data_IF_414355669089
#
_entry.id   IF_414355669089
#
_cell.length_a   1.000
_cell.length_b   1.000
_cell.length_c   1.000
_cell.angle_alpha   90.00
_cell.angle_beta   90.00
_cell.angle_gamma   90.00
#
_symmetry.space_group_name_H-M   'P 1'
#
loop_
_entity.id
_entity.type
_entity.pdbx_description
1 polymer ?
#
# COMPACT_ATOMS: atom_id res chain seq x y z
N UNK A 1 -10.44 -26.40 37.93
CA UNK A 1 -10.63 -25.48 37.30
C UNK A 1 -11.94 -25.21 36.14
N UNK A 2 -12.89 -24.53 37.42
CA UNK A 2 -14.22 -24.46 36.98
C UNK A 2 -14.38 -23.47 35.65
N UNK A 3 -15.42 -23.95 34.65
CA UNK A 3 -15.80 -23.08 33.26
C UNK A 3 -15.77 -22.01 33.26
N UNK A 4 -16.67 -21.42 34.88
CA UNK A 4 -16.66 -19.66 35.09
C UNK A 4 -15.34 -19.09 34.79
N UNK A 5 -13.89 -19.48 35.23
CA UNK A 5 -12.59 -19.60 35.08
C UNK A 5 -11.89 -19.23 33.77
N UNK A 6 -12.24 -19.69 32.85
CA UNK A 6 -12.57 -19.64 31.44
C UNK A 6 -13.08 -18.62 30.86
N UNK A 7 -14.40 -18.50 31.47
CA UNK A 7 -14.93 -17.16 30.70
C UNK A 7 -14.75 -15.76 31.02
N UNK A 8 -14.32 -15.71 32.42
CA UNK A 8 -14.12 -14.48 33.49
C UNK A 8 -12.78 -14.38 32.26
N UNK A 9 -11.67 -15.04 31.91
CA UNK A 9 -10.65 -15.08 31.44
C UNK A 9 -10.12 -14.74 29.92
N UNK A 10 -11.38 -15.07 29.66
CA UNK A 10 -11.81 -14.61 27.81
C UNK A 10 -12.53 -13.04 27.57
N UNK A 11 -13.24 -12.95 28.94
CA UNK A 11 -13.10 -11.34 28.89
C UNK A 11 -12.67 -10.28 28.90
N UNK A 12 -11.67 -10.51 30.27
CA UNK A 12 -10.46 -9.71 30.54
C UNK A 12 -9.09 -9.38 29.36
N UNK A 13 -9.16 -10.29 28.13
CA UNK A 13 -8.67 -10.81 27.08
C UNK A 13 -8.95 -9.66 25.73
N UNK A 14 -10.23 -9.23 25.81
CA UNK A 14 -10.37 -8.37 24.58
C UNK A 14 -9.71 -7.14 24.62
N UNK A 15 -8.54 -7.65 24.35
CA UNK A 15 -7.81 -6.33 22.74
C UNK A 15 -8.42 -5.44 22.04
N UNK A 16 -8.48 -4.20 22.35
CA UNK A 16 -9.80 -3.25 21.64
C UNK A 16 -8.87 -3.25 19.91
N UNK A 17 -9.75 -3.15 19.35
CA UNK A 17 -9.12 -3.23 17.95
C UNK A 17 -8.07 -1.98 17.41
N UNK A 18 -7.79 -0.86 18.61
CA UNK A 18 -7.08 0.14 18.65
C UNK A 18 -5.44 -0.67 19.29
N UNK A 19 -5.57 -1.56 20.13
CA UNK A 19 -4.52 -2.09 20.81
C UNK A 19 -3.73 -3.10 20.26
N UNK A 20 -4.65 -3.65 19.51
CA UNK A 20 -4.43 -4.88 18.39
C UNK A 20 -3.53 -3.79 16.81
N UNK A 21 -4.00 -3.05 16.71
CA UNK A 21 -3.60 -2.20 15.30
C UNK A 21 -2.05 -1.69 15.75
N UNK A 22 -1.82 -1.46 16.94
CA UNK A 22 -0.75 -1.06 17.51
C UNK A 22 0.08 -1.95 18.15
N UNK A 23 0.04 -3.61 18.49
CA UNK A 23 0.83 -4.64 18.51
C UNK A 23 1.04 -4.76 17.12
N UNK A 24 0.35 -4.63 16.39
CA UNK A 24 0.39 -5.16 14.89
C UNK A 24 1.44 -3.99 13.96
N UNK A 25 1.89 -2.82 13.85
CA UNK A 25 2.62 -1.60 14.02
C UNK A 25 4.03 -2.39 14.36
N UNK A 26 4.49 -2.76 15.51
CA UNK A 26 5.03 -3.23 15.98
C UNK A 26 6.10 -4.50 14.96
N UNK A 27 4.92 -5.49 15.20
CA UNK A 27 5.50 -6.82 14.22
C UNK A 27 5.51 -6.55 12.62
N UNK A 28 4.71 -5.10 11.91
CA UNK A 28 4.65 -5.44 10.65
C UNK A 28 5.72 -3.93 10.25
N UNK A 29 5.55 -3.39 9.33
CA UNK A 29 6.08 -2.50 8.66
C UNK A 29 7.39 -1.92 8.91
N UNK A 30 7.95 -0.69 8.55
CA UNK A 30 9.07 -0.45 8.33
C UNK A 30 9.26 -0.25 10.38
N UNK A 31 9.06 0.23 10.88
CA UNK A 31 8.97 -0.13 12.42
C UNK A 31 9.61 -1.45 12.75
N UNK A 32 9.22 -2.71 12.32
CA UNK A 32 9.86 -4.09 12.49
C UNK A 32 10.99 -4.16 11.81
N UNK A 33 11.38 -3.73 10.53
CA UNK A 33 12.36 -3.77 10.02
C UNK A 33 13.45 -2.91 10.53
N UNK A 34 13.08 -1.85 10.70
CA UNK A 34 14.85 -0.35 11.15
C UNK A 34 14.78 -1.36 12.59
N UNK A 35 14.27 -2.06 13.30
CA UNK A 35 14.64 -2.90 14.74
C UNK A 35 14.65 -4.02 14.72
N UNK A 36 14.75 -4.44 13.09
CA UNK A 36 15.19 -5.75 12.70
C UNK A 36 16.98 -6.43 13.54
N UNK A 37 17.48 -5.65 13.79
CA UNK A 37 18.90 -5.98 14.10
C UNK A 37 18.42 -6.25 15.87
N UNK A 38 17.52 -5.40 16.36
CA UNK A 38 17.47 -5.68 17.61
C UNK A 38 16.12 -6.98 18.39
N UNK A 39 15.38 -7.22 16.90
CA UNK A 39 14.65 -8.12 17.41
C UNK A 39 15.27 -9.35 17.24
N UNK A 40 16.65 -10.02 16.35
CA UNK A 40 16.45 -11.08 16.34
C UNK A 40 17.80 -10.99 17.29
N UNK A 41 18.25 -10.10 18.29
CA UNK A 41 19.01 -10.16 19.40
C UNK A 41 18.23 -10.56 20.80
N UNK A 42 17.16 -10.52 20.46
CA UNK A 42 15.85 -10.78 21.51
C UNK A 42 16.14 -11.99 21.81
N UNK A 43 16.32 -12.50 22.91
CA UNK A 43 16.23 -14.29 23.82
C UNK A 43 14.79 -13.67 24.92
N UNK A 44 14.20 -14.56 24.98
CA UNK A 44 13.41 -14.69 25.85
C UNK A 44 13.64 -14.99 27.34
N UNK A 45 13.27 -14.40 28.30
CA UNK A 45 13.68 -14.24 30.02
C UNK A 45 13.42 -15.86 30.27
N UNK A 46 14.01 -16.73 29.88
CA UNK A 46 13.63 -18.28 30.42
C UNK A 46 15.10 -19.13 30.13
N UNK A 47 14.85 -20.29 30.92
CA UNK A 47 16.14 -21.02 30.94
C UNK A 47 15.40 -22.57 30.23
N UNK A 48 14.17 -22.51 29.86
CA UNK A 48 13.56 -23.39 29.32
C UNK A 48 14.30 -23.24 28.40
N UNK A 49 15.01 -24.62 27.40
CA UNK A 49 15.91 -24.89 26.28
C UNK A 49 14.62 -25.12 25.16
N UNK A 50 13.62 -25.81 25.24
CA UNK A 50 12.33 -25.87 24.19
C UNK A 50 12.17 -24.20 23.69
N UNK A 51 12.17 -23.34 25.00
CA UNK A 51 11.30 -21.88 24.65
C UNK A 51 12.54 -21.39 23.88
N UNK A 52 14.00 -21.00 24.30
CA UNK A 52 14.92 -21.17 23.28
C UNK A 52 14.93 -20.96 22.08
N UNK A 53 14.77 -22.67 21.78
CA UNK A 53 15.00 -22.96 20.39
C UNK A 53 13.90 -22.66 19.70
N UNK A 54 12.38 -22.77 19.64
CA UNK A 54 11.72 -21.84 19.03
C UNK A 54 11.64 -20.41 19.31
N UNK A 55 12.24 -19.91 20.16
CA UNK A 55 12.65 -18.18 19.31
C UNK A 55 13.63 -18.39 18.70
N UNK A 56 14.54 -18.83 19.08
CA UNK A 56 15.56 -18.81 17.68
C UNK A 56 15.08 -19.45 16.16
N UNK A 57 14.25 -20.45 15.99
CA UNK A 57 13.16 -20.73 15.07
C UNK A 57 12.34 -19.16 14.12
N UNK A 58 12.19 -18.80 15.12
CA UNK A 58 11.10 -17.79 14.84
C UNK A 58 12.24 -16.95 14.45
N UNK A 59 13.27 -16.91 14.89
CA UNK A 59 14.36 -15.32 14.22
C UNK A 59 14.82 -15.88 13.08
N UNK A 60 15.41 -17.08 12.85
CA UNK A 60 15.56 -17.45 11.37
C UNK A 60 14.64 -18.01 10.89
N UNK A 61 13.55 -18.09 10.60
CA UNK A 61 12.58 -17.95 9.92
C UNK A 61 12.34 -16.32 9.60
N UNK A 62 12.15 -15.38 10.25
CA UNK A 62 12.51 -14.11 9.77
C UNK A 62 13.52 -13.74 9.15
N UNK A 63 14.50 -14.39 9.00
CA UNK A 63 15.39 -14.13 7.70
C UNK A 63 15.75 -14.69 7.12
N UNK A 64 14.35 -16.06 6.66
CA UNK A 64 14.36 -16.92 5.49
C UNK A 64 15.35 -18.01 5.76
N UNK A 65 15.31 -18.29 7.01
CA UNK A 65 16.75 -19.76 7.02
C UNK A 65 16.07 -21.05 7.54
N UNK A 66 15.08 -20.92 8.27
CA UNK A 66 14.31 -21.74 9.22
C UNK A 66 12.76 -21.71 8.55
N UNK A 67 11.43 -22.80 9.08
CA UNK A 67 10.47 -22.41 8.96
C UNK A 67 9.75 -22.05 10.08
N UNK A 68 8.69 -21.26 9.89
CA UNK A 68 7.44 -20.84 10.99
C UNK A 68 7.08 -22.04 11.82
N UNK A 69 7.61 -21.63 13.21
CA UNK A 69 7.72 -22.50 14.41
C UNK A 69 6.11 -22.78 14.76
N UNK A 70 5.35 -21.64 14.19
CA UNK A 70 3.74 -21.84 15.15
C UNK A 70 2.98 -22.29 13.45
N UNK A 71 3.45 -23.02 12.64
CA UNK A 71 2.60 -22.97 11.20
C UNK A 71 0.83 -23.70 11.50
N UNK A 72 1.35 -25.06 12.32
CA UNK A 72 0.29 -25.67 12.61
C UNK A 72 -0.96 -25.49 13.64
N UNK A 73 -0.36 -24.09 14.34
CA UNK A 73 -1.06 -23.98 15.60
C UNK A 73 -2.53 -23.60 15.63
N UNK A 74 -3.66 -23.85 16.08
CA UNK A 74 -4.83 -23.06 16.50
C UNK A 74 -4.70 -21.63 16.23
N UNK A 75 -6.13 -21.29 15.34
CA UNK A 75 -6.44 -19.77 15.56
C UNK A 75 -6.42 -18.69 16.84
N UNK A 76 -6.71 -19.78 17.84
CA UNK A 76 -6.75 -18.71 19.15
C UNK A 76 -5.44 -19.00 19.94
N UNK A 77 -4.95 -19.64 19.79
CA UNK A 77 -3.68 -20.02 20.15
C UNK A 77 -2.26 -18.95 19.35
N UNK A 78 -2.78 -18.78 18.09
CA UNK A 78 -2.03 -17.93 17.01
C UNK A 78 -2.31 -16.36 17.35
N UNK A 79 -3.46 -16.32 18.15
CA UNK A 79 -4.00 -14.73 18.34
C UNK A 79 -3.15 -14.51 19.39
N UNK A 80 -3.61 -15.31 20.39
CA UNK A 80 -2.51 -15.35 22.14
C UNK A 80 -1.34 -14.75 21.45
N UNK A 81 -0.61 -15.53 20.86
CA UNK A 81 1.18 -15.35 20.74
C UNK A 81 1.14 -13.78 19.82
N UNK A 82 0.28 -13.36 18.68
CA UNK A 82 0.40 -12.56 17.70
C UNK A 82 0.17 -11.16 18.42
N UNK A 83 -0.80 -11.23 19.28
CA UNK A 83 -1.32 -10.15 20.27
C UNK A 83 -0.97 -10.08 21.99
N UNK A 84 0.20 -10.93 21.83
CA UNK A 84 0.97 -11.01 23.45
C UNK A 84 1.61 -9.78 23.97
N UNK A 85 0.28 -9.43 24.79
CA UNK A 85 0.99 -7.80 25.15
C UNK A 85 1.75 -7.68 26.19
N UNK A 86 2.24 -8.64 27.00
CA UNK A 86 2.93 -9.12 27.90
C UNK A 86 4.09 -9.27 28.04
N UNK A 87 4.79 -9.25 26.37
CA UNK A 87 6.11 -9.24 26.09
C UNK A 87 6.38 -10.81 26.29
N UNK A 88 5.65 -11.65 26.95
CA UNK A 88 6.20 -12.83 27.20
C UNK A 88 6.82 -13.68 25.78
N UNK A 89 6.30 -13.26 24.84
CA UNK A 89 6.93 -13.87 23.56
C UNK A 89 8.16 -12.82 22.99
N UNK A 90 8.89 -13.41 22.19
CA UNK A 90 10.00 -12.50 21.59
C UNK A 90 8.93 -11.58 20.57
N UNK A 91 9.23 -10.50 19.74
CA UNK A 91 8.76 -9.64 18.38
C UNK A 91 8.76 -10.57 17.20
N UNK A 92 9.84 -11.76 17.14
CA UNK A 92 10.34 -12.46 16.35
C UNK A 92 8.66 -13.57 16.21
N UNK A 93 8.82 -14.56 17.81
CA UNK A 93 7.66 -15.31 17.41
C UNK A 93 6.44 -14.43 17.58
N UNK A 94 5.69 -13.30 18.08
CA UNK A 94 4.91 -12.78 17.98
C UNK A 94 4.33 -12.66 16.25
N UNK A 95 5.49 -12.30 15.56
CA UNK A 95 5.75 -12.13 14.24
C UNK A 95 5.06 -13.38 13.24
N UNK A 96 5.90 -14.29 13.62
CA UNK A 96 5.85 -15.60 13.21
C UNK A 96 4.34 -16.13 13.60
N UNK A 97 3.66 -15.70 14.72
CA UNK A 97 2.03 -16.67 15.37
C UNK A 97 1.51 -15.95 13.97
N UNK A 98 1.69 -14.31 14.45
CA UNK A 98 0.64 -13.51 13.44
C UNK A 98 0.53 -13.62 11.91
N UNK A 99 2.03 -13.91 11.32
CA UNK A 99 1.77 -14.30 10.05
C UNK A 99 1.64 -15.81 9.92
N UNK A 100 1.32 -16.95 10.74
CA UNK A 100 0.23 -17.93 10.88
C UNK A 100 -1.21 -17.89 10.80
N UNK A 101 -1.21 -16.75 11.74
CA UNK A 101 -2.87 -16.23 11.63
C UNK A 101 -3.39 -16.04 10.38
N UNK A 102 -3.02 -14.49 9.93
CA UNK A 102 -3.39 -14.48 8.26
C UNK A 102 -3.33 -15.88 7.38
N UNK A 103 -2.70 -16.76 7.95
CA UNK A 103 -2.92 -17.75 6.91
C UNK A 103 -4.24 -18.69 7.35
N UNK A 104 -4.03 -19.04 8.78
CA UNK A 104 -5.22 -19.51 9.25
C UNK A 104 -6.78 -18.90 9.01
N UNK A 105 -7.00 -17.80 9.32
CA UNK A 105 -8.18 -16.78 9.24
C UNK A 105 -8.76 -16.57 8.43
N UNK A 106 -8.18 -17.78 6.68
CA UNK A 106 -8.76 -16.78 5.14
C UNK A 106 -9.38 -18.20 5.17
N UNK A 107 -11.19 -17.79 4.57
CA UNK A 107 -12.06 -18.65 4.62
C UNK A 107 -11.49 -19.96 3.10
N UNK A 108 -12.17 -21.10 3.09
CA UNK A 108 -11.44 -22.18 2.36
C UNK A 108 -9.93 -22.55 2.86
N UNK A 109 -9.49 -22.29 3.68
CA UNK A 109 -7.61 -22.88 3.70
C UNK A 109 -6.91 -24.03 4.20
N UNK A 110 -7.74 -25.01 3.95
CA UNK A 110 -7.30 -26.61 4.59
C UNK A 110 -6.38 -27.12 3.52
N UNK A 111 -7.10 -26.61 2.39
CA UNK A 111 -5.93 -27.33 1.18
C UNK A 111 -4.90 -26.77 0.80
N UNK A 112 -4.53 -25.10 0.86
CA UNK A 112 -3.41 -24.44 0.69
C UNK A 112 -2.13 -24.90 1.44
N UNK A 113 -2.42 -26.40 2.41
CA UNK A 113 -1.15 -26.37 3.25
C UNK A 113 -0.39 -27.80 3.44
N UNK A 114 -1.15 -28.83 2.75
CA UNK A 114 -0.65 -29.85 2.51
C UNK A 114 -0.25 -30.68 0.77
N UNK A 115 0.00 -29.82 -0.04
CA UNK A 115 0.51 -30.23 -1.32
C UNK A 115 1.65 -30.49 -1.75
N UNK A 116 2.50 -31.35 -2.54
CA UNK A 116 3.57 -31.51 -3.08
C UNK A 116 3.52 -30.84 -4.49
N UNK A 117 2.50 -30.85 -4.67
CA UNK A 117 1.80 -29.78 -5.94
C UNK A 117 2.39 -27.99 -5.47
N UNK A 118 2.28 -27.98 -4.39
CA UNK A 118 2.26 -26.54 -3.56
C UNK A 118 3.97 -26.25 -3.25
N UNK A 119 4.82 -27.56 -3.09
CA UNK A 119 5.87 -27.26 -3.30
C UNK A 119 6.76 -26.88 -4.39
N UNK A 120 6.58 -27.87 -5.39
CA UNK A 120 7.07 -27.60 -6.49
C UNK A 120 6.06 -25.91 -7.33
N UNK A 121 5.44 -25.61 -6.80
CA UNK A 121 5.06 -24.17 -7.27
C UNK A 121 5.98 -23.10 -6.98
N UNK A 122 5.50 -23.76 -5.70
CA UNK A 122 6.97 -22.36 -4.23
C UNK A 122 8.48 -22.26 -5.25
N UNK A 123 8.78 -23.55 -5.37
CA UNK A 123 10.40 -23.84 -6.26
C UNK A 123 9.95 -22.84 -7.61
N UNK A 124 8.98 -22.91 -7.99
CA UNK A 124 8.84 -21.95 -9.62
C UNK A 124 8.35 -20.67 -9.18
N UNK A 125 8.03 -20.37 -8.23
CA UNK A 125 7.92 -18.95 -7.74
C UNK A 125 9.56 -18.22 -7.12
N UNK A 126 9.90 -19.01 -6.15
CA UNK A 126 11.36 -18.80 -5.97
C UNK A 126 12.40 -18.67 -7.06
N UNK A 127 12.49 -19.37 -8.00
CA UNK A 127 13.18 -19.35 -9.11
C UNK A 127 12.71 -18.45 -10.32
N UNK A 128 11.58 -18.27 -10.30
CA UNK A 128 11.22 -17.07 -11.47
C UNK A 128 11.11 -15.78 -11.21
N UNK A 129 10.88 -15.58 -9.51
CA UNK A 129 10.52 -14.13 -9.38
C UNK A 129 11.59 -13.47 -8.26
N UNK A 130 12.23 -14.42 -7.89
CA UNK A 130 13.37 -14.26 -6.49
C UNK A 130 14.34 -14.69 -6.89
N UNK A 131 15.36 -14.79 -8.09
CA UNK A 131 16.44 -15.49 -8.41
C UNK A 131 17.06 -16.40 -7.49
N UNK A 132 16.49 -17.34 -7.05
CA UNK A 132 16.32 -18.66 -6.61
C UNK A 132 16.45 -18.45 -4.91
N UNK A 133 16.34 -17.19 -4.46
CA UNK A 133 16.46 -16.60 -2.86
C UNK A 133 15.40 -15.55 -2.29
N UNK A 134 14.49 -16.56 -1.81
CA UNK A 134 13.24 -15.79 -1.46
C UNK A 134 13.28 -14.63 -0.40
N UNK A 135 13.67 -13.54 -0.86
CA UNK A 135 13.31 -12.60 -0.25
C UNK A 135 12.40 -11.94 0.68
N UNK A 136 12.74 -11.47 2.04
CA UNK A 136 11.83 -11.14 3.28
C UNK A 136 10.60 -10.17 2.87
N UNK A 137 9.51 -10.61 3.39
CA UNK A 137 8.49 -9.57 3.41
C UNK A 137 8.45 -8.07 3.52
N UNK A 138 8.20 -7.18 2.28
CA UNK A 138 8.05 -6.10 2.96
C UNK A 138 6.97 -5.09 3.16
N UNK A 139 7.04 -3.96 3.92
CA UNK A 139 5.23 -3.53 4.10
C UNK A 139 5.26 -2.77 2.46
N UNK A 140 3.57 -2.44 2.77
CA UNK A 140 2.52 -2.01 2.07
C UNK A 140 3.10 -0.51 1.95
N UNK A 141 2.71 -0.12 3.09
CA UNK A 141 3.10 1.33 3.56
C UNK A 141 4.27 2.08 3.05
N UNK A 142 5.17 1.88 2.80
CA UNK A 142 6.66 1.71 3.01
C UNK A 142 7.25 1.59 1.33
N UNK A 143 6.30 1.35 0.22
CA UNK A 143 6.97 1.33 -0.93
C UNK A 143 7.91 2.15 -1.78
N UNK A 144 7.24 3.47 -0.86
CA UNK A 144 7.94 4.62 -1.73
C UNK A 144 9.02 5.39 -1.21
N UNK A 145 9.06 5.31 0.38
CA UNK A 145 10.44 5.22 1.14
C UNK A 145 11.63 5.61 0.09
N UNK A 146 12.12 6.15 0.42
CA UNK A 146 13.61 6.42 -0.71
C UNK A 146 14.66 5.15 -0.37
N UNK A 147 14.43 4.34 0.64
CA UNK A 147 15.23 3.43 1.32
C UNK A 147 14.63 1.95 0.62
N UNK A 148 13.31 2.00 0.27
CA UNK A 148 12.54 0.92 -0.34
C UNK A 148 12.62 0.90 -1.97
N UNK A 149 12.78 2.38 -2.75
CA UNK A 149 12.69 2.66 -4.00
C UNK A 149 13.83 1.64 -4.72
N UNK A 150 14.61 1.07 -4.30
CA UNK A 150 15.74 0.53 -5.32
C UNK A 150 15.15 -0.91 -4.89
N UNK A 151 14.50 -1.79 -4.23
CA UNK A 151 14.08 -3.08 -4.22
C UNK A 151 13.20 -3.73 -5.13
N UNK A 152 13.30 -4.96 -5.50
CA UNK A 152 12.12 -5.24 -6.46
C UNK A 152 10.57 -5.33 -6.07
N UNK A 153 9.72 -5.11 -6.94
CA UNK A 153 8.26 -4.90 -6.55
C UNK A 153 7.85 -6.51 -5.36
N UNK A 154 8.57 -7.39 -5.91
CA UNK A 154 7.81 -8.65 -5.84
C UNK A 154 8.51 -8.79 -4.41
N UNK A 155 9.16 -8.46 -3.82
CA UNK A 155 9.38 -8.05 -1.86
C UNK A 155 8.21 -7.54 -1.51
N UNK A 156 7.35 -6.83 -1.90
CA UNK A 156 6.22 -6.41 -1.57
C UNK A 156 5.09 -7.21 -0.83
N UNK A 157 5.51 -8.99 -1.88
CA UNK A 157 4.13 -9.92 -1.78
C UNK A 157 3.97 -10.35 -0.69
N UNK A 158 2.72 -10.43 -0.24
CA UNK A 158 2.50 -10.50 1.44
C UNK A 158 2.49 -11.96 1.19
N UNK A 159 2.97 -12.95 2.60
CA UNK A 159 3.12 -14.52 2.61
C UNK A 159 1.58 -15.13 1.85
N UNK A 160 0.68 -14.70 1.61
CA UNK A 160 -0.70 -15.03 1.60
C UNK A 160 -0.45 -14.69 -0.11
N UNK A 161 -0.30 -13.60 -0.66
CA UNK A 161 -0.17 -13.85 -1.86
C UNK A 161 1.04 -14.43 -2.65
N UNK A 162 2.22 -14.71 -1.74
CA UNK A 162 3.38 -15.88 -2.36
C UNK A 162 2.81 -17.36 -2.01
N UNK A 163 1.62 -17.64 -1.65
CA UNK A 163 0.99 -18.71 -1.15
C UNK A 163 -0.09 -19.03 -2.58
N UNK A 164 -0.34 -18.09 -2.72
CA UNK A 164 -1.43 -18.20 -3.74
C UNK A 164 -0.87 -18.24 -5.23
N UNK A 165 0.25 -17.66 -5.08
CA UNK A 165 0.94 -17.79 -6.85
C UNK A 165 1.78 -18.94 -6.96
N UNK A 166 2.35 -19.74 -5.59
CA UNK A 166 2.95 -20.85 -5.86
C UNK A 166 1.42 -21.73 -6.60
N UNK A 167 0.68 -22.04 -5.97
CA UNK A 167 -0.91 -22.56 -6.48
C UNK A 167 -0.99 -22.20 -7.69
N UNK A 168 -0.88 -21.02 -8.07
CA UNK A 168 -1.30 -20.59 -9.26
C UNK A 168 -0.10 -20.98 -10.50
N UNK A 169 1.30 -20.77 -10.09
CA UNK A 169 2.08 -21.73 -10.66
C UNK A 169 2.22 -23.39 -10.99
N UNK A 170 1.33 -24.37 -10.07
CA UNK A 170 1.20 -25.33 -10.25
C UNK A 170 0.48 -25.94 -10.89
N UNK A 171 -0.92 -25.14 -10.94
CA UNK A 171 -1.86 -25.05 -11.67
C UNK A 171 -1.75 -24.74 -13.26
N UNK A 172 -0.67 -23.57 -13.60
CA UNK A 172 -0.81 -23.36 -14.62
C UNK A 172 0.37 -24.31 -15.81
N UNK A 173 1.57 -24.58 -14.70
CA UNK A 173 2.02 -25.99 -15.02
C UNK A 173 1.65 -27.44 -15.36
N UNK A 174 0.66 -28.04 -14.87
CA UNK A 174 -0.54 -28.75 -15.23
C UNK A 174 -1.62 -28.42 -16.39
N UNK A 175 -1.42 -27.97 -16.52
CA UNK A 175 -2.71 -27.27 -17.83
C UNK A 175 -1.41 -26.59 -18.53
N UNK A 176 -0.26 -26.76 -18.69
CA UNK A 176 0.45 -26.76 -19.69
C UNK A 176 0.65 -25.29 -20.11
N UNK A 177 0.43 -24.07 -19.79
CA UNK A 177 0.26 -22.78 -20.19
C UNK A 177 1.70 -22.32 -19.63
N UNK A 178 1.67 -20.98 -20.87
CA UNK A 178 3.21 -20.45 -20.51
C UNK A 178 3.55 -19.40 -18.94
N UNK A 179 4.15 -20.07 -18.24
CA UNK A 179 4.29 -19.53 -16.80
C UNK A 179 4.55 -17.99 -16.62
N UNK A 180 4.87 -17.20 -18.00
CA UNK A 180 5.49 -16.01 -18.26
C UNK A 180 3.81 -15.01 -18.22
N UNK A 181 2.94 -15.83 -17.99
CA UNK A 181 1.43 -15.22 -17.65
C UNK A 181 1.40 -14.82 -15.90
N UNK A 182 2.01 -16.11 -15.25
CA UNK A 182 2.14 -15.95 -14.05
C UNK A 182 2.53 -15.08 -13.56
N UNK A 183 4.23 -15.26 -14.09
CA UNK A 183 5.18 -14.01 -13.57
C UNK A 183 4.80 -12.65 -13.61
N UNK A 184 3.88 -12.00 -14.55
CA UNK A 184 2.77 -10.60 -14.86
C UNK A 184 1.82 -10.78 -13.71
N UNK A 185 1.22 -11.70 -13.36
CA UNK A 185 -0.04 -11.62 -12.88
C UNK A 185 0.66 -11.47 -10.97
N UNK A 186 1.52 -12.34 -10.96
CA UNK A 186 2.97 -12.00 -9.49
C UNK A 186 3.08 -10.99 -9.57
N UNK A 187 3.85 -10.23 -10.90
CA UNK A 187 4.21 -8.71 -10.48
C UNK A 187 3.36 -7.70 -10.33
N UNK A 188 1.87 -7.87 -11.14
CA UNK A 188 1.10 -7.15 -10.93
C UNK A 188 0.41 -6.91 -9.56
N UNK A 189 0.24 -8.24 -8.73
CA UNK A 189 -0.17 -7.72 -7.00
C UNK A 189 0.89 -7.57 -6.50
N UNK A 190 2.24 -7.48 -6.89
CA UNK A 190 3.36 -6.89 -6.18
C UNK A 190 3.64 -5.62 -6.19
N UNK A 191 3.17 -4.99 -7.70
CA UNK A 191 2.99 -3.70 -7.99
C UNK A 191 2.01 -2.92 -6.86
N UNK A 192 0.81 -4.00 -7.04
CA UNK A 192 -0.56 -3.13 -6.14
C UNK A 192 -0.24 -3.06 -4.69
N UNK A 193 0.44 -3.82 -4.33
CA UNK A 193 1.16 -3.76 -2.74
C UNK A 193 2.02 -3.17 -2.74
N UNK A 194 3.22 -2.50 -3.42
CA UNK A 194 3.80 -1.78 -3.70
C UNK A 194 3.19 -0.28 -3.09
N UNK A 195 2.38 -0.08 -3.84
CA UNK A 195 1.62 1.03 -3.95
C UNK A 195 0.47 0.70 -3.20
N UNK A 196 0.57 1.05 -1.22
CA UNK A 196 -0.36 0.71 -0.28
C UNK A 196 -1.74 0.04 -0.84
N UNK A 197 -1.71 -1.04 -1.61
CA UNK A 197 -2.89 -1.96 -1.87
C UNK A 197 -3.70 -0.65 -3.15
N UNK A 198 -2.75 -0.13 -3.82
CA UNK A 198 -3.12 0.87 -4.79
C UNK A 198 -3.66 2.25 -4.10
N UNK A 199 -3.85 2.28 -3.05
CA UNK A 199 -4.27 3.77 -2.30
C UNK A 199 -3.61 4.75 -2.97
N UNK A 200 -2.13 4.68 -3.11
CA UNK A 200 -1.49 6.01 -3.43
C UNK A 200 -0.91 6.39 -4.89
N UNK A 201 -1.98 5.52 -5.68
CA UNK A 201 -1.76 5.38 -6.93
C UNK A 201 -2.98 6.55 -7.44
N UNK A 202 -2.82 7.26 -8.26
CA UNK A 202 -3.71 8.14 -8.52
C UNK A 202 -4.53 7.91 -9.65
N UNK A 203 -5.98 7.50 -9.74
CA UNK A 203 -6.74 7.48 -10.76
C UNK A 203 -6.67 8.28 -12.00
N UNK A 204 -6.91 8.57 -13.18
CA UNK A 204 -6.25 8.71 -14.71
C UNK A 204 -8.09 9.38 -14.80
N UNK A 205 -9.13 8.86 -14.19
CA UNK A 205 -9.89 9.14 -14.66
C UNK A 205 -10.72 10.02 -13.34
N UNK A 206 -9.72 10.72 -12.26
CA UNK A 206 -10.30 11.41 -11.05
C UNK A 206 -10.75 12.96 -11.93
N UNK A 207 -10.96 12.89 -12.79
CA UNK A 207 -11.21 14.29 -13.57
C UNK A 207 -9.96 15.56 -13.35
N UNK A 208 -9.08 15.35 -13.21
CA UNK A 208 -7.54 15.81 -12.48
C UNK A 208 -6.70 15.99 -13.68
N UNK A 209 -6.87 15.23 -14.67
CA UNK A 209 -5.92 15.07 -15.85
C UNK A 209 -6.05 16.18 -17.29
N UNK A 210 -4.59 16.36 -17.74
CA UNK A 210 -5.47 16.97 -19.07
C UNK A 210 -4.15 17.31 -19.52
N UNK A 211 -4.33 17.66 -20.71
CA UNK A 211 -3.24 17.15 -21.97
C UNK A 211 -2.38 18.93 -21.61
N UNK A 212 -1.97 18.88 -22.80
CA UNK A 212 -0.91 19.96 -23.02
C UNK A 212 -1.81 20.98 -23.69
N UNK A 213 -2.86 21.02 -24.45
CA UNK A 213 -3.99 21.67 -24.94
C UNK A 213 -5.22 22.03 -23.54
N UNK A 214 -4.59 21.67 -22.40
CA UNK A 214 -5.85 21.47 -21.19
C UNK A 214 -7.17 21.05 -21.25
N UNK A 215 -7.20 19.84 -22.57
CA UNK A 215 -8.46 18.98 -22.34
C UNK A 215 -8.24 18.07 -21.30
N UNK A 216 -9.55 17.83 -20.52
CA UNK A 216 -9.56 16.87 -19.72
C UNK A 216 -9.24 15.52 -20.36
N UNK A 217 -8.87 14.69 -19.69
CA UNK A 217 -8.56 13.29 -20.34
C UNK A 217 -8.83 12.37 -19.60
N UNK A 218 -9.26 11.22 -19.57
CA UNK A 218 -10.38 10.17 -19.31
C UNK A 218 -9.68 8.63 -20.51
N UNK A 219 -9.82 7.77 -19.61
CA UNK A 219 -9.33 5.99 -20.11
C UNK A 219 -9.87 4.98 -20.37
N UNK A 220 -10.28 4.42 -20.98
CA UNK A 220 -11.00 3.12 -21.34
C UNK A 220 -10.60 2.25 -21.58
N UNK A 221 -11.07 0.72 -21.43
CA UNK A 221 -9.85 -0.11 -21.60
C UNK A 221 -10.45 0.15 -23.69
N UNK A 222 -9.79 -1.03 -23.88
CA UNK A 222 -10.72 -1.73 -25.62
C UNK A 222 -11.64 -2.37 -25.35
N UNK A 223 -12.63 -2.62 -26.13
CA UNK A 223 -14.03 -3.31 -26.36
C UNK A 223 -13.31 -4.62 -25.41
N UNK A 224 -12.48 -5.50 -26.51
CA UNK A 224 -12.32 -6.89 -25.69
C UNK A 224 -12.26 -7.01 -24.07
N UNK A 225 -10.97 -6.17 -23.70
CA UNK A 225 -10.89 -5.93 -22.57
C UNK A 225 -11.94 -5.05 -21.63
N UNK A 226 -13.07 -4.03 -22.09
CA UNK A 226 -14.09 -3.76 -21.36
C UNK A 226 -15.16 -4.82 -20.95
N UNK A 227 -15.27 -5.82 -21.81
CA UNK A 227 -16.08 -7.25 -21.59
C UNK A 227 -15.59 -7.98 -20.25
N UNK A 228 -13.83 -7.79 -20.87
CA UNK A 228 -13.61 -9.06 -19.33
C UNK A 228 -13.71 -8.27 -18.56
N UNK A 229 -13.01 -7.62 -18.57
CA UNK A 229 -13.38 -6.37 -16.78
C UNK A 229 -14.65 -6.64 -16.32
N UNK A 230 -15.81 -6.43 -17.30
CA UNK A 230 -17.36 -6.47 -17.20
C UNK A 230 -17.97 -8.30 -16.55
N UNK A 231 -17.34 -9.05 -17.17
CA UNK A 231 -17.78 -10.42 -16.70
C UNK A 231 -16.88 -10.84 -15.51
N UNK A 232 -15.79 -10.33 -15.42
CA UNK A 232 -15.28 -10.65 -13.87
C UNK A 232 -15.74 -9.70 -12.73
N UNK A 233 -15.72 -8.28 -12.92
CA UNK A 233 -16.45 -7.78 -12.16
C UNK A 233 -18.12 -7.82 -11.28
N UNK A 234 -18.74 -8.21 -12.84
CA UNK A 234 -20.33 -8.52 -12.32
C UNK A 234 -20.67 -10.10 -11.89
N UNK A 235 -19.75 -10.72 -12.17
CA UNK A 235 -19.78 -12.17 -11.78
C UNK A 235 -19.42 -12.57 -10.54
N UNK A 236 -20.01 -13.80 -9.99
CA UNK A 236 -20.24 -13.97 -8.61
C UNK A 236 -18.51 -14.58 -8.01
N UNK A 237 -18.00 -15.30 -9.03
CA UNK A 237 -16.74 -15.91 -8.46
C UNK A 237 -15.59 -15.11 -7.63
N UNK A 238 -16.25 -13.92 -7.78
CA UNK A 238 -14.92 -12.44 -7.51
C UNK A 238 -15.22 -12.72 -5.88
N UNK A 239 -16.93 -12.58 -5.43
CA UNK A 239 -17.14 -12.55 -4.17
C UNK A 239 -16.44 -13.95 -2.88
N UNK A 240 -15.95 -15.05 -4.01
CA UNK A 240 -15.02 -16.20 -2.89
C UNK A 240 -14.22 -16.35 -3.67
N UNK A 241 -13.12 -15.06 -4.54
CA UNK A 241 -12.20 -16.00 -5.49
C UNK A 241 -10.98 -15.45 -3.87
N UNK A 242 -9.92 -16.63 -3.82
CA UNK A 242 -8.74 -16.15 -3.24
C UNK A 242 -7.98 -15.36 -3.50
N UNK A 243 -8.06 -14.34 -4.98
CA UNK A 243 -7.19 -13.29 -5.20
C UNK A 243 -8.16 -12.20 -4.15
N UNK A 244 -7.22 -11.00 -3.81
CA UNK A 244 -7.35 -10.02 -3.49
C UNK A 244 -8.41 -8.96 -4.12
N UNK A 245 -9.42 -8.57 -3.34
CA UNK A 245 -10.84 -8.12 -4.53
C UNK A 245 -10.54 -6.60 -4.51
N UNK A 246 -9.81 -6.39 -4.10
CA UNK A 246 -8.94 -4.88 -3.98
C UNK A 246 -8.29 -4.84 -5.25
N UNK A 247 -7.51 -5.68 -5.13
CA UNK A 247 -6.24 -6.08 -6.77
C UNK A 247 -7.43 -5.98 -7.75
N UNK A 248 -7.89 -7.34 -7.70
CA UNK A 248 -8.99 -7.37 -8.87
C UNK A 248 -9.75 -6.27 -9.63
N UNK A 249 -10.71 -5.30 -8.45
CA UNK A 249 -10.74 -4.18 -8.71
C UNK A 249 -10.30 -2.92 -9.31
N UNK A 250 -8.77 -3.16 -8.57
CA UNK A 250 -7.54 -2.16 -8.84
C UNK A 250 -7.20 -2.32 -10.67
N UNK A 251 -6.75 -3.26 -10.96
CA UNK A 251 -6.53 -4.10 -12.00
C UNK A 251 -7.68 -4.04 -13.07
N UNK A 252 -9.13 -4.13 -12.79
CA UNK A 252 -9.81 -3.90 -14.35
C UNK A 252 -10.59 -2.57 -14.68
N UNK A 253 -9.73 -1.43 -12.94
CA UNK A 253 -10.24 -0.31 -13.70
C UNK A 253 -9.41 0.38 -14.75
N UNK A 254 -9.70 1.22 -15.88
CA UNK A 254 -9.04 1.79 -17.06
C UNK A 254 -8.31 2.57 -16.39
N UNK A 255 -8.86 3.42 -15.80
CA UNK A 255 -7.70 5.32 -14.68
C UNK A 255 -6.79 4.67 -14.24
N UNK A 256 -6.56 3.08 -13.73
CA UNK A 256 -5.05 3.30 -12.74
C UNK A 256 -4.23 2.15 -14.00
N UNK A 257 -2.93 2.60 -13.75
CA UNK A 257 -1.87 2.15 -14.72
C UNK A 257 -2.12 2.56 -15.94
N UNK A 258 -2.44 4.10 -16.31
CA UNK A 258 -3.41 3.97 -17.66
C UNK A 258 -1.83 3.87 -18.51
N UNK A 259 -0.17 3.70 -18.59
CA UNK A 259 0.87 3.66 -19.55
C UNK A 259 1.59 2.86 -18.72
N UNK A 260 1.40 1.50 -18.08
CA UNK A 260 2.16 0.40 -17.73
C UNK A 260 1.29 -0.85 -18.48
N UNK A 261 2.67 -1.66 -18.21
CA UNK A 261 2.16 -2.88 -18.88
C UNK A 261 1.43 -3.52 -17.74
N UNK A 262 0.14 -4.06 -17.57
CA UNK A 262 -0.15 -5.35 -17.10
C UNK A 262 -0.45 -6.19 -17.38
N UNK A 263 -0.67 -7.55 -16.42
CA UNK A 263 -0.59 -8.89 -17.20
C UNK A 263 -2.29 -9.13 -17.82
N UNK A 264 -2.16 -10.33 -18.14
CA UNK A 264 -3.23 -10.59 -19.54
C UNK A 264 -4.82 -10.68 -18.54
N UNK A 265 -5.70 -9.70 -18.80
CA UNK A 265 -7.38 -9.72 -18.34
C UNK A 265 -8.36 -11.02 -18.31
N UNK A 266 -7.73 -11.86 -19.39
CA UNK A 266 -8.45 -13.09 -19.56
C UNK A 266 -7.46 -13.99 -18.92
N UNK A 267 -6.34 -14.12 -18.68
CA UNK A 267 -5.42 -14.65 -17.32
C UNK A 267 -5.71 -14.62 -15.65
N UNK A 268 -6.14 -12.83 -16.07
CA UNK A 268 -7.04 -12.73 -14.82
C UNK A 268 -8.31 -13.25 -14.29
N UNK A 269 -9.12 -13.63 -15.64
CA UNK A 269 -9.80 -13.74 -15.48
C UNK A 269 -10.12 -15.38 -15.17
N UNK A 270 -9.63 -16.13 -15.48
CA UNK A 270 -9.34 -17.39 -15.57
C UNK A 270 -8.55 -17.50 -14.18
N UNK A 271 -7.79 -17.31 -13.20
CA UNK A 271 -7.54 -17.36 -11.96
C UNK A 271 -8.32 -16.96 -11.27
N UNK A 272 -9.40 -15.81 -11.41
CA UNK A 272 -9.93 -15.80 -10.57
C UNK A 272 -11.45 -16.71 -10.33
N UNK A 273 -11.71 -17.21 -11.70
CA UNK A 273 -12.72 -18.20 -11.85
C UNK A 273 -11.97 -19.76 -11.35
N UNK A 274 -11.22 -20.03 -11.30
CA UNK A 274 -9.83 -21.44 -10.40
C UNK A 274 -9.54 -21.12 -9.26
N UNK A 275 -9.82 -20.30 -8.85
CA UNK A 275 -9.66 -19.76 -7.37
C UNK A 275 -10.88 -19.43 -6.44
N UNK A 276 -12.04 -19.50 -7.33
CA UNK A 276 -12.88 -19.16 -6.07
C UNK A 276 -14.16 -20.54 -6.07
N UNK A 277 -14.66 -20.15 -4.71
CA UNK A 277 -15.40 -21.64 -4.00
C UNK A 277 -16.21 -22.14 -5.03
N UNK A 278 -17.13 -21.38 -6.61
CA UNK A 278 -18.13 -21.99 -7.34
C UNK A 278 -17.54 -22.70 -8.12
N UNK A 279 -16.27 -22.55 -8.86
CA UNK A 279 -16.19 -23.00 -10.23
C UNK A 279 -14.82 -23.67 -10.23
N UNK A 280 -14.01 -24.09 -8.90
CA UNK A 280 -12.44 -23.87 -9.04
C UNK A 280 -11.62 -25.03 -9.47
N UNK A 281 -12.28 -26.54 -8.64
CA UNK A 281 -11.55 -27.60 -8.80
C UNK A 281 -11.25 -28.04 -10.10
N UNK A 282 -12.16 -28.02 -11.32
CA UNK A 282 -12.17 -28.51 -12.63
C UNK A 282 -11.78 -27.52 -13.14
N UNK A 283 -11.57 -26.49 -13.39
CA UNK A 283 -11.69 -25.45 -14.39
C UNK A 283 -10.46 -25.31 -15.07
N UNK A 284 -10.59 -25.41 -16.14
CA UNK A 284 -9.82 -25.83 -17.48
C UNK A 284 -9.20 -24.22 -18.28
N UNK A 285 -8.02 -24.37 -18.43
CA UNK A 285 -7.52 -23.22 -18.79
C UNK A 285 -7.68 -22.75 -20.22
N UNK A 286 -7.89 -22.13 -20.92
CA UNK A 286 -7.55 -22.02 -22.30
C UNK A 286 -6.29 -22.66 -22.72
N UNK A 287 -6.70 -22.95 -24.10
CA UNK A 287 -5.22 -23.30 -24.87
C UNK A 287 -4.34 -21.98 -25.43
N UNK A 288 -4.84 -20.79 -25.29
CA UNK A 288 -4.50 -19.64 -26.01
C UNK A 288 -3.29 -19.37 -25.05
N UNK A 289 -3.19 -20.14 -23.59
CA UNK A 289 -2.34 -19.54 -22.61
C UNK A 289 -1.47 -20.06 -22.43
N UNK A 290 -0.68 -21.73 -23.28
CA UNK A 290 0.22 -22.11 -23.76
C UNK A 290 0.90 -21.54 -24.58
N UNK A 291 0.59 -20.25 -24.54
CA UNK A 291 2.11 -19.61 -25.47
C UNK A 291 1.86 -18.31 -25.17
N UNK A 292 2.70 -17.74 -24.83
CA UNK A 292 2.78 -15.88 -24.09
C UNK A 292 2.84 -15.03 -25.32
N UNK A 293 1.45 -14.50 -25.69
CA UNK A 293 1.61 -13.67 -26.46
C UNK A 293 1.39 -12.30 -26.24
N UNK A 294 1.82 -11.67 -24.86
CA UNK A 294 1.25 -11.07 -24.31
C UNK A 294 2.25 -9.60 -25.18
N UNK A 295 2.04 -8.50 -25.74
CA UNK A 295 2.60 -7.21 -26.11
C UNK A 295 3.21 -6.36 -24.65
N UNK A 296 4.08 -6.32 -24.63
CA UNK A 296 4.89 -5.38 -23.32
C UNK A 296 4.36 -4.31 -23.75
N UNK A 297 3.56 -3.51 -24.66
CA UNK A 297 3.53 -2.41 -25.14
C UNK A 297 1.36 -2.16 -24.76
N UNK A 298 1.55 -0.49 -24.30
CA UNK A 298 0.17 -0.26 -23.50
C UNK A 298 -0.73 -0.53 -24.91
N UNK A 299 -0.91 -1.48 -24.92
CA UNK A 299 -2.39 -1.08 -26.18
C UNK A 299 -3.66 -1.73 -25.86
N UNK A 300 -4.04 -1.83 -24.33
CA UNK A 300 -5.31 -2.18 -23.98
C UNK A 300 -6.30 -0.97 -23.36
N UNK A 301 -5.75 0.19 -23.32
CA UNK A 301 -5.89 0.91 -23.21
C UNK A 301 -6.15 2.36 -23.55
N UNK A 302 -7.36 3.08 -24.02
CA UNK A 302 -7.24 4.27 -24.91
C UNK A 302 -7.52 5.00 -23.86
N UNK A 303 -6.52 6.23 -24.25
CA UNK A 303 -6.98 7.70 -23.74
C UNK A 303 -7.62 8.14 -24.94
N UNK A 304 -8.80 9.27 -23.89
CA UNK A 304 -9.23 10.08 -24.58
C UNK A 304 -9.09 11.44 -23.78
N UNK A 305 -9.05 13.01 -24.67
CA UNK A 305 -9.16 14.03 -24.51
C UNK A 305 -9.99 14.71 -24.69
N UNK A 306 -11.19 14.98 -23.67
CA UNK A 306 -12.59 15.82 -23.35
C UNK A 306 -12.89 17.02 -24.57
N UNK A 307 -13.85 17.18 -25.17
CA UNK A 307 -13.65 18.00 -26.38
C UNK A 307 -14.27 19.67 -25.28
N UNK A 308 -15.01 19.09 -24.70
CA UNK A 308 -16.33 20.04 -23.62
C UNK A 308 -15.24 20.82 -22.29
N UNK A 309 -14.47 19.90 -21.69
CA UNK A 309 -14.21 19.60 -20.42
C UNK A 309 -12.55 20.42 -20.73
N UNK A 310 -12.23 21.55 -19.96
CA UNK A 310 -11.39 22.11 -20.50
C UNK A 310 -10.92 22.39 -18.97
N UNK A 311 -8.99 22.53 -18.59
CA UNK A 311 -8.54 22.81 -17.55
C UNK A 311 -8.75 24.81 -17.68
N UNK A 312 -9.60 25.03 -16.11
CA UNK A 312 -9.55 26.22 -16.43
C UNK A 312 -8.39 26.96 -15.61
N UNK A 313 -7.99 28.22 -17.41
CA UNK A 313 -7.22 29.03 -17.29
C UNK A 313 -7.17 29.55 -15.19
N UNK A 314 -5.88 29.43 -15.15
CA UNK A 314 -5.48 29.71 -14.10
C UNK A 314 -5.54 31.48 -13.84
N UNK A 315 -6.40 31.41 -12.68
CA UNK A 315 -6.41 33.09 -12.70
C UNK A 315 -5.24 34.10 -12.85
N UNK A 316 -5.44 35.10 -13.11
CA UNK A 316 -4.65 35.69 -13.66
C UNK A 316 -3.56 36.00 -12.02
N UNK A 317 -2.32 35.89 -11.66
CA UNK A 317 -1.45 35.39 -10.83
C UNK A 317 -1.67 37.45 -10.39
N UNK A 318 -1.96 37.74 -8.92
CA UNK A 318 -1.90 38.63 -8.60
C UNK A 318 -0.35 39.54 -8.52
N UNK A 319 0.31 38.91 -8.57
CA UNK A 319 1.96 39.14 -8.62
C UNK A 319 2.74 38.33 -9.51
N UNK A 320 3.76 38.45 -10.34
CA UNK A 320 4.66 38.05 -11.16
C UNK A 320 5.77 38.30 -10.24
N UNK A 321 6.40 37.17 -9.93
CA UNK A 321 7.78 37.50 -10.19
C UNK A 321 8.69 36.88 -10.89
N UNK A 322 9.78 37.40 -12.04
CA UNK A 322 10.83 36.89 -12.89
C UNK A 322 11.91 37.38 -12.43
N UNK A 323 12.88 36.46 -12.40
CA UNK A 323 14.49 36.78 -12.15
C UNK A 323 14.53 38.15 -10.98
N UNK A 324 13.33 38.20 -10.12
CA UNK A 324 13.73 39.09 -8.97
C UNK A 324 13.23 40.15 -9.17
N UNK A 325 12.52 40.61 -10.38
CA UNK A 325 11.90 41.26 -11.00
C UNK A 325 9.63 41.11 -10.90
N UNK A 326 9.44 41.97 -9.45
CA UNK A 326 8.37 42.09 -9.19
C UNK A 326 7.21 43.02 -10.26
N UNK A 327 6.35 41.89 -10.30
CA UNK A 327 5.11 42.94 -11.51
C UNK A 327 4.01 42.82 -10.85
N UNK A 328 3.34 43.62 -10.69
CA UNK A 328 1.66 44.02 -10.26
C UNK A 328 0.40 43.33 -11.54
N UNK A 329 0.00 42.66 -11.40
CA UNK A 329 -0.71 42.17 -12.49
C UNK A 329 -1.87 43.05 -12.67
N UNK A 330 -2.85 43.43 -13.52
CA UNK A 330 -3.97 43.54 -13.49
C UNK A 330 -5.07 43.12 -12.28
N UNK A 331 -5.05 41.88 -12.55
CA UNK A 331 -5.78 40.94 -11.10
C UNK A 331 -5.44 41.89 -9.88
N UNK A 332 -3.80 41.93 -9.44
CA UNK A 332 -3.19 42.22 -8.42
C UNK A 332 -3.27 43.67 -8.01
N UNK A 333 -3.37 44.93 -9.25
CA UNK A 333 -4.16 45.88 -9.00
C UNK A 333 -5.37 46.27 -8.21
N UNK A 334 -6.24 45.24 -8.86
CA UNK A 334 -7.52 45.43 -8.68
C UNK A 334 -7.63 44.59 -7.00
N UNK A 335 -6.81 44.09 -6.88
CA UNK A 335 -6.36 42.99 -5.50
C UNK A 335 -5.95 45.05 -4.23
N UNK A 336 -6.03 45.43 -4.64
CA UNK A 336 -5.18 46.44 -3.75
C UNK A 336 -3.53 46.38 -3.84
N UNK A 337 -3.06 45.59 -4.67
CA UNK A 337 -1.35 45.63 -4.63
C UNK A 337 -0.69 47.20 -5.37
N UNK A 338 0.48 47.42 -4.14
CA UNK A 338 1.19 48.98 -4.69
C UNK A 338 2.45 48.37 -4.98
N UNK A 339 2.55 48.88 -5.79
CA UNK A 339 4.92 48.40 -6.10
C UNK A 339 5.28 49.47 -4.59
N UNK A 340 6.11 49.15 -4.02
CA UNK A 340 7.07 49.86 -2.78
C UNK A 340 7.72 50.36 -3.53
N UNK A 341 7.89 51.58 -3.77
CA UNK A 341 9.26 52.83 -4.50
C UNK A 341 10.52 52.01 -4.29
N UNK A 342 10.83 52.06 -2.63
CA UNK A 342 12.20 51.46 -2.09
C UNK A 342 12.45 50.22 -1.97
N UNK A 343 11.47 49.19 -2.30
CA UNK A 343 12.01 48.14 -1.77
C UNK A 343 11.92 47.24 -3.40
N UNK A 344 11.29 47.56 -4.27
CA UNK A 344 10.84 47.05 -5.60
C UNK A 344 9.85 45.60 -5.38
N UNK A 345 8.92 46.04 -3.86
CA UNK A 345 8.56 44.24 -3.63
C UNK A 345 7.09 45.08 -3.77
N UNK A 346 5.78 44.15 -4.58
CA UNK A 346 4.62 44.96 -3.89
C UNK A 346 4.09 44.45 -2.42
N UNK A 347 3.52 45.27 -2.18
CA UNK A 347 2.67 45.65 -0.73
C UNK A 347 1.04 45.84 -1.22
N UNK A 348 0.19 44.99 -0.49
CA UNK A 348 -0.96 45.53 -0.58
C UNK A 348 -1.46 46.63 0.84
N UNK A 349 -2.49 47.57 -0.17
CA UNK A 349 -2.93 48.35 0.91
C UNK A 349 -4.45 47.87 1.21
N UNK A 350 -4.47 47.16 2.52
CA UNK A 350 -5.36 47.16 3.36
C UNK A 350 -6.50 48.49 3.60
N UNK A 351 -7.39 48.11 2.53
CA UNK A 351 -9.08 48.66 2.99
C UNK A 351 -9.06 49.16 4.55
N UNK A 352 -9.24 50.02 4.72
CA UNK A 352 -9.12 50.81 5.94
C UNK A 352 -10.50 50.49 6.30
N UNK A 353 -11.15 49.30 7.27
CA UNK A 353 -12.48 49.42 7.70
C UNK A 353 -13.40 50.47 8.03
N UNK A 354 -14.52 51.26 7.33
CA UNK A 354 -15.45 52.06 7.68
C UNK A 354 -15.68 51.64 9.03
N UNK A 355 -15.24 53.12 9.62
CA UNK A 355 -15.27 53.28 11.26
C UNK A 355 -16.89 52.61 11.38
N UNK A 356 -17.73 51.73 11.78
CA UNK A 356 -18.95 51.75 12.71
C UNK A 356 -18.71 51.64 13.91
N UNK A 357 -18.66 52.60 14.74
CA UNK A 357 -18.23 52.22 16.47
C UNK A 357 -19.30 52.06 17.05
N UNK A 358 -19.17 50.86 18.08
CA UNK A 358 -19.43 50.95 19.45
C UNK A 358 -18.58 50.23 20.57
N UNK A 359 -18.70 50.23 21.37
CA UNK A 359 -17.18 49.94 22.14
C UNK A 359 -17.46 48.26 23.10
N UNK A 360 -16.70 47.63 23.39
CA UNK A 360 -16.26 47.32 24.24
C UNK A 360 -14.83 46.91 25.21
N UNK A 361 -14.47 47.08 26.34
CA UNK A 361 -13.52 46.59 27.13
C UNK A 361 -12.39 46.15 27.12
N UNK A 362 -11.14 46.76 27.48
CA UNK A 362 -9.73 46.02 27.84
C UNK A 362 -10.46 45.05 29.15
N UNK A 363 -9.44 43.57 29.37
CA UNK A 363 -9.40 43.77 30.57
C UNK A 363 -7.95 42.73 30.52
N UNK A 364 -6.70 42.41 30.55
CA UNK A 364 -5.62 42.03 30.34
C UNK A 364 -5.27 40.44 29.97
N UNK A 365 -3.50 40.28 29.36
CA UNK A 365 -3.15 38.67 29.19
C UNK A 365 -2.76 38.36 30.68
N UNK A 366 -2.98 36.49 30.76
CA UNK A 366 -2.77 36.14 31.41
C UNK A 366 -4.32 36.02 32.78
N UNK A 367 -5.05 35.05 32.54
CA UNK A 367 -5.98 34.49 33.57
C UNK A 367 -6.28 32.94 32.90
N UNK A 368 -5.96 32.23 33.85
CA UNK A 368 -5.94 30.46 33.65
C UNK A 368 -5.38 29.96 32.80
N UNK A 369 -4.74 29.25 32.14
CA UNK A 369 -4.51 27.90 33.01
C UNK A 369 -5.57 26.85 33.53
N UNK A 370 -5.95 25.66 32.78
CA UNK A 370 -6.28 25.28 33.20
C UNK A 370 -8.03 24.36 32.54
N UNK A 371 -7.39 23.58 31.44
CA UNK A 371 -8.88 22.92 30.85
C UNK A 371 -8.95 23.24 29.22
N UNK A 372 -8.20 22.09 28.36
CA UNK A 372 -8.57 21.91 26.73
C UNK A 372 -7.61 20.71 26.18
N UNK A 373 -8.09 19.62 26.11
CA UNK A 373 -7.34 18.54 25.58
C UNK A 373 -6.31 18.97 24.26
N UNK A 374 -5.13 18.47 24.29
CA UNK A 374 -4.01 18.67 23.11
C UNK A 374 -4.63 18.53 22.24
N UNK A 375 -4.07 19.19 20.91
CA UNK A 375 -4.43 18.62 19.60
C UNK A 375 -3.38 17.86 19.04
N UNK A 376 -2.98 16.69 18.95
CA UNK A 376 -1.68 16.13 17.88
C UNK A 376 -1.04 17.06 17.39
N UNK A 377 0.26 16.91 17.42
CA UNK A 377 1.11 17.43 17.05
C UNK A 377 1.11 16.64 15.18
N UNK A 378 1.27 17.88 13.77
CA UNK A 378 1.20 17.31 12.67
C UNK A 378 2.72 16.91 12.25
N UNK A 379 3.25 15.81 11.73
CA UNK A 379 4.34 15.11 11.54
C UNK A 379 4.58 15.73 10.22
N UNK A 380 5.72 16.91 9.99
CA UNK A 380 6.53 17.18 8.83
C UNK A 380 6.74 15.88 8.12
N UNK A 381 6.20 16.08 6.55
CA UNK A 381 6.20 15.43 5.95
C UNK A 381 7.45 15.28 4.98
N UNK A 382 8.44 14.11 4.80
CA UNK A 382 9.58 14.57 3.66
C UNK A 382 9.30 15.48 2.61
N UNK A 383 8.32 15.71 2.33
CA UNK A 383 7.83 17.16 1.20
C UNK A 383 8.00 18.34 1.76
N UNK A 384 7.34 18.95 3.19
CA UNK A 384 8.01 19.55 3.64
C UNK A 384 9.62 19.89 3.75
N UNK A 385 10.12 19.15 4.25
CA UNK A 385 11.77 19.02 4.73
C UNK A 385 12.53 19.06 3.76
N UNK A 386 12.27 18.87 1.84
CA UNK A 386 12.78 18.78 0.73
C UNK A 386 12.34 20.34 0.65
N UNK A 387 11.51 21.19 0.61
CA UNK A 387 11.30 22.45 0.17
C UNK A 387 12.02 23.69 1.27
N UNK A 388 12.27 22.71 2.62
CA UNK A 388 12.82 23.66 3.68
C UNK A 388 14.36 23.87 2.95
N UNK A 389 15.04 22.90 2.68
CA UNK A 389 16.65 22.79 2.38
C UNK A 389 17.09 23.37 1.30
N UNK A 390 15.65 23.71 0.36
CA UNK A 390 16.13 24.55 -0.89
C UNK A 390 16.03 26.08 -0.72
N UNK A 391 15.65 26.85 0.85
CA UNK A 391 15.87 28.05 0.89
C UNK A 391 17.00 28.56 1.51
N UNK A 392 17.83 27.31 1.65
CA UNK A 392 19.12 27.47 2.50
C UNK A 392 20.41 27.85 1.73
N UNK A 393 20.25 27.52 0.16
CA UNK A 393 21.55 27.27 -0.45
C UNK A 393 21.26 28.22 -1.61
N UNK A 394 21.29 29.73 -1.70
CA UNK A 394 21.09 30.56 -2.54
C UNK A 394 21.84 32.08 -2.04
N UNK A 395 23.42 31.66 -1.48
CA UNK A 395 23.76 32.96 -1.95
C UNK A 395 25.45 32.36 -2.52
N UNK A 396 25.18 32.81 -3.45
CA UNK A 396 26.35 32.37 -3.96
C UNK A 396 27.51 34.00 -3.72
N UNK A 397 29.03 33.25 -3.25
CA UNK A 397 29.71 34.35 -2.89
C UNK A 397 30.23 35.74 -4.36
N UNK A 398 30.82 36.75 -4.55
CA UNK A 398 32.14 37.38 -5.34
C UNK A 398 31.96 38.60 -4.57
N UNK A 399 33.08 39.36 -4.68
CA UNK A 399 34.80 38.62 -4.63
C UNK A 399 34.82 38.43 -3.51
#
# INVERSE_FOLDING_TARGET
MSKASTRAAVRDTALSLDERAALLEQLTGDRYQANKARHDAEQPATQDIGLLARARQATDFSNGLDSNPFKAMPVDQLTLIAFDANNTFTVNERRAAWQALQIANTPHRTSLLTDDMNQAGHDLLVSRLYDAHEGPVRDKADGYLLENISHPDVDFLTLLDRRLISHVYAYAQVQGADLRYVDDLARDIAVYRRHDNGSVLRNMNDGHRYDGEGRQLSVTFTAAHATTAQRVLGGTAINSTLLDKGFVRFTLDPGFRPYSYSGDPGFLEAMVMKFSADTGEDYALDTRFKTYTRDPKVTDKIVHACETIRLQPREEPVLINRQGVWTITATGKAAGYVMNPVTGIPEQIEKTPENTTEPKASSNPFEGLIGGKPARPRLLTLFDYLFMKMKTQGRVRRP
#
